data_IF_100642246577
#
_entry.id   IF_100642246577
#
_cell.length_a   1.000
_cell.length_b   1.000
_cell.length_c   1.000
_cell.angle_alpha   90.00
_cell.angle_beta   90.00
_cell.angle_gamma   90.00
#
_symmetry.space_group_name_H-M   'P 1'
#
loop_
_entity.id
_entity.type
_entity.pdbx_description
1 polymer ?
#
# COMPACT_ATOMS: atom_id res chain seq x y z
N UNK A 1 4.10 -50.53 14.53
CA UNK A 1 4.78 -50.52 12.87
C UNK A 1 3.70 -49.27 12.15
N UNK A 2 3.21 -48.12 12.74
CA UNK A 2 2.39 -47.19 11.88
C UNK A 2 3.52 -46.25 11.94
N UNK A 3 4.39 -46.15 12.90
CA UNK A 3 5.25 -44.76 12.47
C UNK A 3 6.15 -45.02 11.77
N UNK A 4 6.89 -46.15 10.94
CA UNK A 4 7.44 -46.25 9.73
C UNK A 4 6.90 -45.85 8.54
N UNK A 5 5.34 -45.96 8.35
CA UNK A 5 5.00 -46.34 7.25
C UNK A 5 4.46 -44.03 6.98
N UNK A 6 4.22 -43.48 7.85
CA UNK A 6 4.20 -42.19 8.04
C UNK A 6 5.44 -41.03 7.46
N UNK A 7 6.66 -41.99 8.08
CA UNK A 7 7.97 -41.40 7.66
C UNK A 7 8.04 -41.26 5.97
N UNK A 8 7.71 -42.81 5.57
CA UNK A 8 7.99 -43.25 4.26
C UNK A 8 7.17 -42.24 2.69
N UNK A 9 5.94 -42.10 3.60
CA UNK A 9 4.47 -41.28 2.75
C UNK A 9 5.28 -39.69 2.79
N UNK A 10 5.60 -39.50 4.25
CA UNK A 10 5.69 -37.83 4.35
C UNK A 10 7.20 -37.62 3.50
N UNK A 11 8.45 -38.57 3.59
CA UNK A 11 9.42 -38.00 2.63
C UNK A 11 9.30 -38.52 0.80
N UNK A 12 8.34 -39.08 0.56
CA UNK A 12 8.05 -39.27 -0.96
C UNK A 12 7.05 -38.29 -1.30
N UNK A 13 6.36 -37.72 -0.45
CA UNK A 13 5.17 -36.64 -0.80
C UNK A 13 5.66 -34.98 -0.34
N UNK A 14 6.75 -34.81 0.62
CA UNK A 14 7.12 -33.84 0.89
C UNK A 14 8.79 -33.70 0.75
N UNK A 15 9.87 -34.64 0.74
CA UNK A 15 10.85 -34.96 0.92
C UNK A 15 11.48 -34.71 -0.20
N UNK A 16 10.79 -34.75 -1.47
CA UNK A 16 11.21 -34.91 -2.59
C UNK A 16 11.68 -33.41 -3.22
N UNK A 17 10.32 -32.33 -2.98
CA UNK A 17 10.21 -30.99 -2.76
C UNK A 17 11.45 -30.53 -1.86
N UNK A 18 12.35 -30.64 -0.75
CA UNK A 18 12.94 -30.40 0.50
C UNK A 18 13.86 -29.31 -0.05
N UNK A 19 14.70 -29.51 -1.25
CA UNK A 19 15.64 -28.85 -1.36
C UNK A 19 14.51 -27.54 -2.41
N UNK A 20 13.60 -27.71 -3.18
CA UNK A 20 13.16 -25.83 -3.64
C UNK A 20 12.53 -25.82 -2.50
N UNK A 21 12.28 -26.31 -1.35
CA UNK A 21 11.45 -25.48 -0.40
C UNK A 21 12.61 -24.79 0.72
N UNK A 22 13.85 -25.20 0.72
CA UNK A 22 14.61 -24.60 1.40
C UNK A 22 14.83 -23.50 0.58
N UNK A 23 15.39 -23.73 -1.00
CA UNK A 23 15.98 -22.79 -1.74
C UNK A 23 15.40 -21.35 -2.13
N UNK A 24 13.68 -21.80 -2.44
CA UNK A 24 12.60 -20.75 -2.10
C UNK A 24 12.92 -20.04 -0.33
N UNK A 25 13.14 -20.45 0.56
CA UNK A 25 13.07 -20.16 1.87
C UNK A 25 14.37 -19.57 2.02
N UNK A 26 15.21 -19.54 1.71
CA UNK A 26 16.54 -18.38 1.59
C UNK A 26 16.24 -16.79 0.84
N UNK A 27 16.00 -17.58 -0.29
CA UNK A 27 15.71 -16.65 -1.56
C UNK A 27 14.60 -15.27 -0.74
N UNK A 28 13.40 -15.96 -0.06
CA UNK A 28 12.31 -15.11 0.75
C UNK A 28 13.13 -14.63 1.77
N UNK A 29 13.88 -15.29 2.75
CA UNK A 29 14.60 -14.54 3.72
C UNK A 29 15.31 -13.32 3.41
N UNK A 30 15.77 -13.77 1.90
CA UNK A 30 17.38 -12.33 1.54
C UNK A 30 16.19 -11.18 0.78
N UNK A 31 14.88 -11.28 0.44
CA UNK A 31 14.18 -10.43 -0.15
C UNK A 31 13.24 -9.93 0.62
N UNK A 32 13.10 -10.25 1.87
CA UNK A 32 12.01 -9.43 3.17
C UNK A 32 13.52 -9.14 4.10
N UNK A 33 14.44 -9.74 4.04
CA UNK A 33 15.18 -9.35 5.49
C UNK A 33 15.34 -8.07 6.11
N UNK A 34 15.79 -6.84 5.04
CA UNK A 34 15.71 -6.16 5.40
C UNK A 34 14.26 -5.38 5.96
N UNK A 35 13.04 -5.63 5.30
CA UNK A 35 12.03 -4.82 5.72
C UNK A 35 11.54 -5.44 7.15
N UNK A 36 11.36 -6.98 6.77
CA UNK A 36 11.39 -7.45 8.42
C UNK A 36 12.10 -7.22 9.43
N UNK A 37 13.70 -6.97 9.38
CA UNK A 37 14.64 -6.42 10.14
C UNK A 37 14.37 -5.12 10.70
N UNK A 38 13.84 -4.25 9.94
CA UNK A 38 13.69 -2.92 10.14
C UNK A 38 11.90 -2.90 10.88
N UNK A 39 11.49 -3.78 11.04
CA UNK A 39 9.84 -3.72 11.60
C UNK A 39 10.00 -3.86 13.23
N UNK A 40 9.42 -2.79 13.72
CA UNK A 40 9.68 -2.65 15.48
C UNK A 40 8.23 -2.94 16.13
N UNK A 41 7.43 -3.42 15.23
CA UNK A 41 5.83 -4.01 15.77
C UNK A 41 4.69 -2.74 15.67
N UNK A 42 5.07 -1.63 15.65
CA UNK A 42 4.06 -0.53 15.92
C UNK A 42 3.44 0.11 14.17
N UNK A 43 2.36 -0.04 14.64
CA UNK A 43 1.31 0.65 13.44
C UNK A 43 1.58 -0.13 11.79
N UNK A 44 0.49 0.16 11.50
CA UNK A 44 0.29 -0.60 10.19
C UNK A 44 1.85 0.08 8.69
N UNK A 45 2.21 0.80 9.20
CA UNK A 45 3.72 0.93 7.82
C UNK A 45 4.01 0.11 7.41
N UNK A 46 4.78 -0.80 8.52
CA UNK A 46 5.58 -1.82 8.19
C UNK A 46 4.69 -3.19 7.11
N UNK A 47 3.60 -2.81 7.28
CA UNK A 47 2.69 -3.90 6.97
C UNK A 47 2.59 -3.23 5.46
N UNK A 48 2.81 -2.37 5.39
CA UNK A 48 2.19 -1.58 4.12
C UNK A 48 3.42 -1.37 3.14
N UNK A 49 4.70 -1.32 4.06
CA UNK A 49 6.14 -1.37 3.30
C UNK A 49 6.44 -2.93 2.72
N UNK A 50 6.17 -4.12 3.58
CA UNK A 50 5.94 -5.10 3.04
C UNK A 50 4.83 -5.43 1.75
N UNK A 51 3.94 -5.41 2.23
CA UNK A 51 3.23 -5.44 0.67
C UNK A 51 4.06 -4.75 -0.20
N UNK A 52 4.43 -3.86 -0.15
CA UNK A 52 5.23 -2.69 -1.29
C UNK A 52 6.47 -3.92 -1.99
N UNK A 53 7.25 -3.97 -0.93
CA UNK A 53 8.70 -4.94 -1.08
C UNK A 53 7.33 -6.24 -2.17
N UNK A 54 6.54 -6.94 -1.49
CA UNK A 54 5.83 -8.13 -2.46
C UNK A 54 5.35 -7.99 -3.71
N UNK A 55 4.49 -6.60 -3.81
CA UNK A 55 4.33 -6.28 -5.17
C UNK A 55 5.42 -5.79 -6.26
N UNK A 56 6.56 -5.00 -5.90
CA UNK A 56 7.71 -4.83 -6.41
C UNK A 56 8.13 -6.15 -7.22
N UNK A 57 8.14 -7.09 -6.74
CA UNK A 57 8.74 -8.24 -7.01
C UNK A 57 7.67 -9.34 -7.98
N UNK A 58 6.37 -9.11 -7.49
CA UNK A 58 5.34 -10.14 -8.51
C UNK A 58 5.45 -9.26 -9.20
N UNK A 59 5.40 -7.68 -9.91
CA UNK A 59 5.51 -7.10 -10.91
C UNK A 59 7.48 -7.61 -12.16
N UNK A 60 8.18 -7.56 -10.93
CA UNK A 60 9.50 -7.91 -11.75
C UNK A 60 9.37 -9.37 -12.11
N UNK A 61 8.68 -10.48 -11.45
CA UNK A 61 8.65 -11.50 -11.76
C UNK A 61 7.93 -12.03 -12.85
N UNK A 62 6.40 -11.34 -12.79
CA UNK A 62 5.88 -11.28 -13.94
C UNK A 62 5.91 -11.04 -15.21
N UNK A 63 6.32 -9.75 -15.11
CA UNK A 63 6.96 -8.91 -16.34
C UNK A 63 8.17 -9.63 -16.90
N UNK A 64 9.06 -10.18 -16.76
CA UNK A 64 10.32 -11.33 -16.56
C UNK A 64 9.50 -12.46 -17.39
N UNK A 65 8.76 -13.26 -17.11
CA UNK A 65 7.89 -14.59 -17.22
C UNK A 65 7.49 -14.53 -18.73
N UNK A 66 6.56 -12.99 -18.89
CA UNK A 66 5.75 -12.79 -19.90
C UNK A 66 4.50 -14.25 -20.11
N UNK A 67 3.92 -14.15 -18.96
CA UNK A 67 2.95 -15.16 -18.36
C UNK A 67 1.71 -15.25 -19.25
N UNK A 68 0.94 -14.23 -19.56
CA UNK A 68 -0.64 -14.41 -19.55
C UNK A 68 -1.09 -13.20 -20.66
N UNK A 69 -1.70 -13.57 -21.24
CA UNK A 69 -2.67 -12.18 -21.65
C UNK A 69 -3.66 -11.52 -20.61
N UNK A 70 -3.18 -10.29 -20.85
CA UNK A 70 -4.17 -9.38 -19.22
C UNK A 70 -3.17 -9.30 -18.51
N UNK A 71 -1.94 -9.68 -18.11
CA UNK A 71 -1.18 -9.42 -17.62
C UNK A 71 -0.71 -7.94 -16.85
N UNK A 72 -0.53 -7.23 -18.31
CA UNK A 72 -0.18 -5.57 -17.90
C UNK A 72 -1.35 -4.98 -17.07
N UNK A 73 -2.18 -4.63 -17.18
CA UNK A 73 -3.74 -4.42 -16.45
C UNK A 73 -3.31 -4.81 -15.49
N UNK A 74 -2.97 -6.04 -14.24
CA UNK A 74 -2.64 -6.29 -13.29
C UNK A 74 -1.36 -5.53 -13.21
N UNK A 75 -0.70 -5.53 -13.35
CA UNK A 75 0.76 -5.11 -12.92
C UNK A 75 0.52 -3.55 -12.95
N UNK A 76 0.01 -2.47 -14.04
CA UNK A 76 -0.59 -1.47 -14.03
C UNK A 76 -1.38 -1.26 -12.33
N UNK A 77 -2.65 -1.69 -12.08
CA UNK A 77 -2.59 -1.90 -10.83
C UNK A 77 -1.75 -2.18 -9.70
N UNK A 78 -1.15 -2.82 -9.53
CA UNK A 78 -0.12 -3.47 -8.65
C UNK A 78 1.06 -2.41 -8.52
N UNK A 79 1.22 -1.48 -9.46
CA UNK A 79 2.10 -0.25 -9.89
C UNK A 79 1.07 0.78 -8.91
N UNK A 80 -0.10 0.81 -9.00
CA UNK A 80 -0.87 2.19 -8.92
C UNK A 80 -0.97 1.94 -7.37
N UNK A 81 -0.64 0.07 -7.03
CA UNK A 81 -0.98 0.17 -5.43
C UNK A 81 0.54 0.36 -4.68
N UNK A 82 1.25 0.05 -5.22
CA UNK A 82 2.85 1.02 -4.84
C UNK A 82 2.95 2.46 -4.76
N UNK A 83 2.27 3.47 -5.58
CA UNK A 83 2.23 5.02 -5.67
C UNK A 83 1.33 5.15 -4.73
N UNK A 84 0.16 4.58 -4.39
CA UNK A 84 -0.45 4.93 -3.69
C UNK A 84 -0.03 5.07 -2.02
N UNK A 85 0.32 3.55 -2.19
CA UNK A 85 1.94 3.34 -0.32
C UNK A 85 2.36 4.13 -0.21
N UNK A 86 2.97 4.64 -1.29
CA UNK A 86 4.23 5.93 -0.84
C UNK A 86 3.67 6.95 -0.74
N UNK A 87 2.72 7.66 -1.08
CA UNK A 87 1.89 8.80 -1.22
C UNK A 87 1.20 8.89 0.25
N UNK A 88 0.62 7.60 0.66
CA UNK A 88 0.39 7.61 2.30
C UNK A 88 1.30 7.80 3.43
N UNK A 89 2.40 6.69 3.13
CA UNK A 89 3.36 6.48 3.96
C UNK A 89 4.48 7.87 4.26
N UNK A 90 4.22 9.27 2.78
CA UNK A 90 4.90 9.95 3.16
C UNK A 90 3.54 11.18 3.27
N UNK A 91 3.08 11.01 3.90
CA UNK A 91 1.35 11.63 4.25
C UNK A 91 1.25 12.84 2.95
N UNK A 92 1.83 12.70 1.82
CA UNK A 92 2.15 13.18 0.37
C UNK A 92 0.70 14.54 0.95
N UNK A 93 -0.89 14.00 0.91
CA UNK A 93 -2.06 14.62 0.96
C UNK A 93 -2.46 15.68 2.14
N UNK A 94 -1.35 15.74 3.32
CA UNK A 94 -1.67 16.49 4.28
C UNK A 94 -0.51 17.49 4.07
N UNK A 95 0.61 16.90 3.75
CA UNK A 95 2.32 18.04 3.18
C UNK A 95 1.85 19.14 1.97
N UNK A 96 0.81 18.28 0.98
CA UNK A 96 1.45 19.04 -0.34
C UNK A 96 0.43 20.54 0.06
N UNK A 97 -0.43 21.05 1.48
CA UNK A 97 -0.49 22.04 1.08
C UNK A 97 0.28 23.12 2.39
N UNK A 98 1.17 22.26 3.16
CA UNK A 98 2.27 23.07 3.44
C UNK A 98 3.64 23.50 3.04
N UNK A 99 3.76 24.79 3.00
CA UNK A 99 4.72 25.34 2.21
C UNK A 99 6.09 24.99 3.28
N UNK A 100 7.16 24.99 2.46
CA UNK A 100 8.93 24.95 3.49
C UNK A 100 8.47 25.73 4.76
N UNK A 101 7.41 26.90 4.32
CA UNK A 101 7.94 28.60 5.58
C UNK A 101 6.27 28.54 6.09
N UNK A 102 6.68 28.35 7.13
CA UNK A 102 5.24 28.99 7.82
C UNK A 102 4.80 30.48 7.78
N UNK A 103 4.55 30.76 6.60
CA UNK A 103 3.90 32.01 6.23
C UNK A 103 2.65 31.69 5.56
N UNK A 104 1.71 33.25 5.92
CA UNK A 104 0.43 33.46 5.21
C UNK A 104 0.46 32.30 3.78
N UNK A 105 -0.19 31.61 3.66
CA UNK A 105 -0.11 31.23 1.91
C UNK A 105 -1.29 31.34 1.40
N UNK A 106 -1.58 31.57 0.53
CA UNK A 106 -2.67 32.05 -0.62
C UNK A 106 -2.84 30.33 -0.76
N UNK A 107 -4.67 30.32 -0.61
CA UNK A 107 -4.48 28.52 -0.75
C UNK A 107 -5.95 28.83 -1.59
N UNK A 108 -5.77 29.98 -2.50
CA UNK A 108 -7.11 29.69 -3.00
C UNK A 108 -6.74 28.91 -4.54
N UNK A 109 -5.47 28.84 -4.74
CA UNK A 109 -5.14 27.52 -5.99
C UNK A 109 -5.49 26.32 -5.12
N UNK A 110 -4.88 25.71 -4.16
CA UNK A 110 -4.96 24.43 -3.82
C UNK A 110 -6.44 24.35 -3.53
N UNK A 111 -7.45 25.49 -3.14
CA UNK A 111 -9.22 25.37 -3.18
C UNK A 111 -9.57 24.87 -4.84
N UNK A 112 -9.11 25.31 -5.50
CA UNK A 112 -9.06 25.68 -7.07
C UNK A 112 -9.19 23.99 -7.55
N UNK A 113 -8.18 22.92 -7.02
CA UNK A 113 -7.72 22.07 -7.47
C UNK A 113 -8.53 20.85 -6.57
N UNK A 114 -8.98 21.33 -5.72
CA UNK A 114 -10.61 20.07 -5.15
C UNK A 114 -11.77 20.78 -4.67
N UNK A 115 -11.87 21.04 -6.00
CA UNK A 115 -13.47 22.63 -5.46
C UNK A 115 -14.89 21.46 -4.81
N UNK A 116 -14.79 20.01 -5.18
CA UNK A 116 -16.07 19.22 -4.60
C UNK A 116 -15.38 19.27 -3.11
N UNK A 117 -14.39 19.07 -2.87
CA UNK A 117 -14.19 18.44 -1.28
C UNK A 117 -14.25 20.28 -0.79
N UNK A 118 -13.51 20.93 -0.95
CA UNK A 118 -14.23 22.55 -0.73
C UNK A 118 -15.37 22.73 -0.29
N UNK A 119 -16.34 22.50 -1.71
CA UNK A 119 -17.54 22.02 -1.33
C UNK A 119 -18.19 21.95 -0.42
N UNK A 120 -17.67 20.21 0.05
CA UNK A 120 -18.34 19.50 1.25
C UNK A 120 -18.19 19.89 2.54
N UNK A 121 -16.63 20.49 2.53
CA UNK A 121 -15.95 21.19 3.87
C UNK A 121 -16.73 22.42 4.03
N UNK A 122 -16.99 23.31 3.40
CA UNK A 122 -18.15 24.82 4.26
C UNK A 122 -19.58 24.24 3.90
N UNK A 123 -19.91 23.39 3.48
CA UNK A 123 -21.30 22.72 3.84
C UNK A 123 -21.32 21.77 4.54
N UNK A 124 -20.50 21.33 5.58
CA UNK A 124 -20.73 19.98 6.52
C UNK A 124 -19.61 20.63 7.60
N UNK A 125 -19.77 21.77 8.12
CA UNK A 125 -18.72 22.52 9.22
C UNK A 125 -18.57 21.32 10.46
N UNK A 126 -19.49 20.86 10.93
CA UNK A 126 -20.09 20.01 11.85
C UNK A 126 -19.14 18.58 11.63
N UNK A 127 -18.98 18.17 10.43
CA UNK A 127 -18.17 17.04 10.21
C UNK A 127 -16.93 16.57 11.19
N UNK A 128 -16.97 15.62 11.60
CA UNK A 128 -15.36 15.22 12.52
C UNK A 128 -14.18 15.41 11.85
N UNK A 129 -13.91 15.20 10.26
CA UNK A 129 -13.09 15.51 9.40
C UNK A 129 -13.13 16.96 8.93
N UNK A 130 -13.61 17.76 9.68
CA UNK A 130 -13.57 19.14 9.20
C UNK A 130 -13.09 19.59 10.77
N UNK A 131 -11.65 20.78 10.42
CA UNK A 131 -11.33 22.18 10.93
C UNK A 131 -11.89 22.84 10.99
N UNK A 132 -12.85 23.38 11.77
CA UNK A 132 -13.75 24.74 11.89
C UNK A 132 -12.84 25.98 12.08
N UNK A 133 -11.64 25.91 13.33
CA UNK A 133 -10.79 26.67 13.59
C UNK A 133 -9.50 26.68 12.46
N UNK A 134 -9.27 28.00 12.49
CA UNK A 134 -7.80 28.39 11.72
C UNK A 134 -8.26 28.92 10.11
N UNK A 135 -9.53 28.86 10.14
CA UNK A 135 -9.97 29.50 8.60
C UNK A 135 -8.90 28.88 7.77
N UNK A 136 -8.91 29.66 6.11
CA UNK A 136 -8.45 28.93 5.07
C UNK A 136 -7.39 27.62 5.15
N UNK A 137 -6.67 27.80 6.35
CA UNK A 137 -6.00 26.54 6.55
C UNK A 137 -6.74 25.45 7.26
N UNK A 138 -7.75 25.85 8.06
CA UNK A 138 -8.34 24.77 8.59
C UNK A 138 -9.00 24.09 7.76
N UNK A 139 -9.71 24.58 6.69
CA UNK A 139 -9.88 23.99 5.34
C UNK A 139 -8.81 23.01 4.48
N UNK A 140 -8.14 24.24 4.66
CA UNK A 140 -6.47 22.93 3.75
C UNK A 140 -6.39 21.80 4.22
N UNK A 141 -6.61 21.80 5.50
CA UNK A 141 -5.72 20.47 6.61
C UNK A 141 -6.97 19.82 6.19
N UNK A 142 -8.14 19.80 6.19
CA UNK A 142 -9.27 19.15 5.84
C UNK A 142 -9.79 18.65 4.64
N UNK A 143 -8.91 19.42 3.85
CA UNK A 143 -9.35 19.05 2.59
C UNK A 143 -7.64 17.66 2.46
N UNK A 144 -6.58 17.78 3.20
CA UNK A 144 -5.42 16.61 2.63
C UNK A 144 -5.93 15.66 3.77
N UNK A 145 -6.91 15.61 4.87
CA UNK A 145 -7.27 14.90 5.82
C UNK A 145 -8.47 13.16 5.00
N UNK A 146 -9.43 14.82 3.98
CA UNK A 146 -10.29 13.72 3.85
C UNK A 146 -9.60 13.10 2.16
N UNK A 147 -8.70 13.89 1.37
CA UNK A 147 -7.80 13.00 0.22
C UNK A 147 -7.17 11.87 0.68
N UNK A 148 -6.49 12.08 2.03
CA UNK A 148 -5.63 10.58 2.94
C UNK A 148 -7.04 9.76 3.19
N UNK A 149 -8.04 9.87 3.72
CA UNK A 149 -8.65 8.73 3.50
C UNK A 149 -8.97 8.25 2.28
N UNK A 150 -10.01 8.81 1.40
CA UNK A 150 -10.32 8.20 -0.28
C UNK A 150 -8.73 7.69 -0.72
N UNK A 151 -7.63 8.01 -0.26
CA UNK A 151 -6.81 7.26 -0.68
C UNK A 151 -6.40 5.94 -0.05
N UNK A 152 -6.91 5.96 1.27
CA UNK A 152 -6.48 4.68 1.86
C UNK A 152 -7.82 3.91 1.50
N UNK A 153 -9.34 4.37 1.44
CA UNK A 153 -10.16 3.81 0.77
C UNK A 153 -10.08 2.86 -0.44
N UNK A 154 -9.37 3.60 -1.47
CA UNK A 154 -9.06 2.94 -2.85
C UNK A 154 -7.80 2.04 -2.51
N UNK A 155 -6.88 2.69 -1.98
CA UNK A 155 -5.78 1.85 -1.82
C UNK A 155 -6.43 0.18 -1.29
N UNK A 156 -7.26 -0.45 -0.30
CA UNK A 156 -7.54 -0.93 0.03
C UNK A 156 -8.59 -2.04 -1.33
N UNK A 157 -9.44 -1.11 -1.78
CA UNK A 157 -10.37 -1.32 -2.82
C UNK A 157 -9.37 -2.09 -3.88
N UNK A 158 -8.82 -1.94 -4.68
CA UNK A 158 -7.65 -2.13 -5.60
C UNK A 158 -7.15 -3.40 -5.18
N UNK A 159 -6.61 -3.64 -3.25
CA UNK A 159 -5.99 -4.46 -2.91
C UNK A 159 -7.21 -5.80 -3.03
N UNK A 160 -8.56 -5.59 -2.58
CA UNK A 160 -9.37 -6.61 -2.39
C UNK A 160 -10.21 -7.15 -3.94
N UNK A 161 -10.08 -6.24 -4.75
CA UNK A 161 -10.06 -6.71 -6.22
C UNK A 161 -9.57 -7.38 -6.68
N UNK A 162 -8.00 -7.25 -6.66
CA UNK A 162 -6.30 -7.60 -7.25
C UNK A 162 -6.05 -8.66 -6.88
N UNK A 163 -6.11 -8.68 -5.10
CA UNK A 163 -5.44 -9.88 -4.46
C UNK A 163 -4.77 -10.89 -5.09
N UNK A 164 -6.29 -11.69 -5.65
CA UNK A 164 -5.77 -13.04 -5.81
C UNK A 164 -5.27 -12.80 -7.19
N UNK A 165 -5.83 -12.33 -8.30
CA UNK A 165 -4.82 -11.87 -10.00
C UNK A 165 -2.94 -11.81 -9.78
N UNK A 166 -2.89 -11.26 -8.49
CA UNK A 166 -1.16 -10.93 -8.26
C UNK A 166 -0.73 -12.38 -8.04
N UNK A 167 -1.18 -13.76 -8.70
CA UNK A 167 -0.42 -14.75 -8.44
C UNK A 167 0.56 -15.21 -7.12
N UNK A 168 -0.75 -14.83 -6.22
CA UNK A 168 -1.00 -15.59 -4.88
C UNK A 168 -1.02 -17.34 -4.64
#
# INVERSE_FOLDING_TARGET
MKKRQNFYWWWKMTGKYLHKDIYYGIRNLIRYFTTVWKDRSYGCHWTLELLKVKLKYVIKDVTKANYAVGWERDMERAQLTINLINKIQEDYYELENMGEDFKPKDYSEYFKKYPLIYKYIVNNPNDSRVFSTGGDSGIAISIGLINTERAKTLLFKIINENIYSWGW
#
